data_IF_880690031376
#
_entry.id   IF_880690031376
#
_cell.length_a   1.000
_cell.length_b   1.000
_cell.length_c   1.000
_cell.angle_alpha   90.00
_cell.angle_beta   90.00
_cell.angle_gamma   90.00
#
_symmetry.space_group_name_H-M   'P 1'
#
loop_
_entity.id
_entity.type
_entity.pdbx_description
1 polymer ?
#
# COMPACT_ATOMS: atom_id res chain seq x y z
N UNK A 1 22.72 -29.77 -27.13
CA UNK A 1 21.74 -29.02 -27.78
C UNK A 1 21.51 -27.33 -27.82
N UNK A 2 22.56 -27.01 -27.94
CA UNK A 2 22.19 -25.23 -27.86
C UNK A 2 21.22 -24.99 -28.95
N UNK A 3 20.06 -24.31 -28.51
CA UNK A 3 19.02 -23.51 -28.99
C UNK A 3 19.49 -22.31 -29.74
N UNK A 4 19.25 -22.56 -30.87
CA UNK A 4 19.31 -22.02 -32.25
C UNK A 4 18.61 -20.64 -32.59
N UNK A 5 17.84 -20.36 -31.73
CA UNK A 5 16.88 -19.38 -31.65
C UNK A 5 17.47 -17.46 -31.69
N UNK A 6 18.49 -17.34 -31.95
CA UNK A 6 18.90 -16.23 -31.81
C UNK A 6 19.14 -15.43 -33.51
N UNK A 7 19.12 -15.98 -34.11
CA UNK A 7 19.64 -15.64 -34.98
C UNK A 7 18.21 -15.14 -36.53
N UNK A 8 17.59 -14.19 -35.81
CA UNK A 8 16.67 -13.65 -37.20
C UNK A 8 15.76 -12.47 -36.40
N UNK A 9 16.45 -11.74 -35.41
CA UNK A 9 16.04 -10.45 -34.47
C UNK A 9 16.33 -9.21 -35.36
N UNK A 10 15.53 -8.39 -35.96
CA UNK A 10 15.85 -6.87 -37.01
C UNK A 10 16.60 -6.08 -36.16
N UNK A 11 17.21 -5.16 -36.62
CA UNK A 11 17.69 -3.94 -36.30
C UNK A 11 17.19 -3.48 -35.29
N UNK A 12 15.67 -2.99 -35.97
CA UNK A 12 14.44 -2.28 -35.19
C UNK A 12 13.99 -3.45 -34.08
N UNK A 13 13.97 -4.77 -33.94
CA UNK A 13 13.01 -5.60 -32.70
C UNK A 13 14.69 -5.07 -31.85
N UNK A 14 15.38 -5.47 -32.10
CA UNK A 14 16.56 -5.21 -31.38
C UNK A 14 16.70 -4.15 -30.43
N UNK A 15 16.50 -3.49 -30.82
CA UNK A 15 16.49 -1.40 -30.54
C UNK A 15 15.10 -1.64 -29.64
N UNK A 16 14.15 -1.60 -30.18
CA UNK A 16 12.68 -1.80 -29.38
C UNK A 16 12.55 -3.10 -28.09
N UNK A 17 13.69 -4.20 -28.12
CA UNK A 17 13.72 -4.83 -26.65
C UNK A 17 14.82 -3.91 -25.61
N UNK A 18 15.32 -3.31 -26.33
CA UNK A 18 16.63 -3.09 -25.32
C UNK A 18 16.06 -1.56 -25.05
N UNK A 19 15.54 -0.90 -25.70
CA UNK A 19 14.79 0.82 -24.94
C UNK A 19 13.54 0.14 -23.73
N UNK A 20 12.76 -0.68 -24.05
CA UNK A 20 12.27 -1.41 -23.31
C UNK A 20 12.51 -2.09 -21.77
N UNK A 21 14.16 -3.00 -21.85
CA UNK A 21 14.90 -3.27 -20.85
C UNK A 21 15.38 -1.79 -19.82
N UNK A 22 15.63 -0.80 -20.52
CA UNK A 22 16.30 0.21 -20.72
C UNK A 22 15.29 1.27 -19.34
N UNK A 23 14.02 1.27 -19.53
CA UNK A 23 13.02 1.50 -19.28
C UNK A 23 12.49 0.86 -17.73
N UNK A 24 12.62 -0.36 -18.09
CA UNK A 24 12.38 -1.31 -16.85
C UNK A 24 13.77 -1.26 -15.99
N UNK A 25 14.60 -1.06 -16.21
CA UNK A 25 15.85 -1.01 -15.69
C UNK A 25 16.32 0.69 -14.92
N UNK A 26 15.43 1.75 -15.07
CA UNK A 26 15.53 2.59 -14.73
C UNK A 26 14.81 3.14 -13.09
N UNK A 27 13.47 2.37 -14.17
CA UNK A 27 12.51 2.23 -12.65
C UNK A 27 12.90 1.46 -11.23
N UNK A 28 13.77 0.89 -11.50
CA UNK A 28 14.36 -0.76 -10.45
C UNK A 28 15.58 0.02 -10.18
N UNK A 29 16.47 1.29 -10.67
CA UNK A 29 17.31 1.99 -10.21
C UNK A 29 16.86 2.62 -9.42
N UNK A 30 18.27 2.90 -8.26
CA UNK A 30 17.94 4.00 -7.00
C UNK A 30 18.88 4.31 -6.46
N UNK A 31 19.14 5.52 -7.19
CA UNK A 31 20.44 6.35 -6.25
C UNK A 31 19.96 7.54 -5.13
N UNK A 32 20.33 6.74 -3.93
CA UNK A 32 20.33 7.63 -3.10
C UNK A 32 21.54 8.10 -1.68
N UNK A 33 21.62 9.82 -2.00
CA UNK A 33 22.61 10.21 -1.46
C UNK A 33 23.10 9.84 0.35
N UNK A 34 24.20 9.74 0.51
CA UNK A 34 24.13 9.18 2.26
C UNK A 34 24.50 10.66 2.62
N UNK A 35 23.55 10.97 3.53
CA UNK A 35 23.67 12.47 4.45
C UNK A 35 25.05 12.36 4.98
N UNK A 36 25.51 13.91 5.48
CA UNK A 36 26.98 14.00 5.96
C UNK A 36 27.72 13.47 5.33
N UNK A 37 27.92 12.87 3.78
CA UNK A 37 29.03 12.19 3.78
C UNK A 37 29.33 12.62 2.15
N UNK A 38 30.45 12.50 1.21
CA UNK A 38 30.60 12.18 -0.15
C UNK A 38 30.01 11.22 -0.84
N UNK A 39 29.21 9.89 -0.14
CA UNK A 39 28.82 8.91 -0.21
C UNK A 39 27.66 8.98 -1.23
N UNK A 40 27.63 7.86 -2.34
CA UNK A 40 26.22 7.55 -2.97
C UNK A 40 25.60 6.16 -2.87
N UNK A 41 24.68 5.63 -2.34
CA UNK A 41 24.06 4.49 -3.00
C UNK A 41 23.54 4.13 -3.93
N UNK A 42 23.69 3.29 -4.41
CA UNK A 42 23.40 2.57 -5.56
C UNK A 42 22.70 1.06 -5.17
N UNK A 43 21.55 0.74 -5.94
CA UNK A 43 20.95 -0.31 -5.93
C UNK A 43 19.57 -1.01 -6.84
N UNK A 44 19.73 -1.92 -6.95
CA UNK A 44 18.57 -2.18 -8.33
C UNK A 44 17.71 -3.46 -7.69
N UNK A 45 17.02 -3.38 -7.56
CA UNK A 45 15.80 -4.31 -7.02
C UNK A 45 15.48 -5.48 -8.55
N UNK A 46 15.55 -6.47 -7.98
CA UNK A 46 15.28 -7.53 -9.14
C UNK A 46 14.60 -8.71 -8.33
N UNK A 47 14.22 -9.72 -9.35
CA UNK A 47 13.66 -11.45 -8.38
C UNK A 47 14.72 -11.94 -8.27
N UNK A 48 15.63 -11.64 -8.40
CA UNK A 48 17.07 -12.46 -8.16
C UNK A 48 18.07 -11.63 -7.99
N UNK A 49 18.79 -11.87 -6.75
CA UNK A 49 19.66 -11.43 -5.95
C UNK A 49 20.43 -11.12 -6.45
N UNK A 50 21.17 -12.46 -7.37
CA UNK A 50 22.84 -12.29 -8.24
C UNK A 50 22.37 -11.34 -9.06
N UNK A 51 21.39 -10.73 -9.85
CA UNK A 51 21.16 -10.40 -11.18
C UNK A 51 20.99 -8.81 -10.92
N UNK A 52 20.34 -8.48 -9.28
CA UNK A 52 20.68 -7.17 -8.83
C UNK A 52 21.82 -6.86 -8.56
N UNK A 53 22.53 -7.51 -7.86
CA UNK A 53 24.23 -7.20 -7.87
C UNK A 53 25.09 -6.96 -8.55
N UNK A 54 25.00 -7.80 -9.78
CA UNK A 54 25.65 -7.44 -11.48
C UNK A 54 25.07 -6.54 -12.02
N UNK A 55 24.11 -6.23 -11.87
CA UNK A 55 23.11 -5.20 -12.89
C UNK A 55 24.05 -3.93 -12.19
N UNK A 56 23.77 -3.54 -10.27
CA UNK A 56 24.32 -2.65 -10.00
C UNK A 56 25.87 -2.18 -10.07
N UNK A 57 26.61 -3.26 -10.15
CA UNK A 57 27.95 -3.56 -10.29
C UNK A 57 28.29 -2.91 -11.67
N UNK A 58 28.01 -2.92 -13.02
CA UNK A 58 27.90 -3.01 -14.27
C UNK A 58 27.77 -1.45 -14.06
N UNK A 59 26.57 -1.15 -13.65
CA UNK A 59 25.82 0.16 -13.42
C UNK A 59 27.01 1.39 -13.05
N UNK A 60 27.65 0.98 -11.93
CA UNK A 60 28.59 1.87 -11.45
C UNK A 60 29.90 1.94 -12.14
N UNK A 61 30.52 0.37 -12.82
CA UNK A 61 31.46 0.71 -13.86
C UNK A 61 31.20 1.51 -15.14
N UNK A 62 29.66 1.24 -15.45
CA UNK A 62 29.77 2.06 -16.88
C UNK A 62 29.52 3.62 -16.46
N UNK A 63 29.12 3.95 -15.50
CA UNK A 63 29.10 5.48 -15.12
C UNK A 63 30.28 5.95 -15.05
N UNK A 64 31.50 4.97 -14.39
CA UNK A 64 32.47 5.22 -13.95
C UNK A 64 33.35 5.64 -15.25
N UNK A 65 33.32 4.70 -16.25
CA UNK A 65 33.54 4.97 -17.85
C UNK A 65 33.06 5.55 -18.92
N UNK A 66 31.84 6.28 -18.45
CA UNK A 66 31.04 7.58 -19.37
C UNK A 66 31.81 8.62 -18.60
N UNK A 67 32.04 9.49 -17.18
CA UNK A 67 32.38 10.10 -16.63
C UNK A 67 33.97 10.26 -16.83
N UNK A 68 34.56 9.24 -17.23
CA UNK A 68 36.37 9.69 -17.73
C UNK A 68 36.00 9.89 -19.23
N UNK A 69 35.40 10.03 -19.95
CA UNK A 69 35.11 9.45 -21.51
C UNK A 69 34.86 10.89 -21.85
N UNK A 70 33.72 11.68 -20.96
CA UNK A 70 33.30 12.85 -20.79
C UNK A 70 34.14 13.77 -20.51
N UNK A 71 35.49 13.67 -19.46
CA UNK A 71 36.16 14.36 -19.16
C UNK A 71 37.56 14.43 -20.58
N UNK A 72 37.79 13.42 -20.73
CA UNK A 72 38.63 13.19 -22.43
C UNK A 72 38.23 14.40 -23.31
N UNK A 73 36.75 14.16 -23.37
CA UNK A 73 35.96 14.90 -24.34
C UNK A 73 36.43 16.15 -24.27
N UNK A 74 36.05 16.46 -23.28
CA UNK A 74 35.80 18.14 -22.62
C UNK A 74 37.20 18.84 -22.60
N UNK A 75 38.36 18.16 -22.30
CA UNK A 75 39.81 18.40 -22.12
C UNK A 75 40.16 18.43 -23.65
N UNK A 76 40.02 17.59 -24.80
CA UNK A 76 39.84 17.98 -26.14
C UNK A 76 39.58 18.73 -26.69
N UNK A 77 38.31 18.86 -26.61
CA UNK A 77 37.74 20.22 -26.96
C UNK A 77 38.60 21.41 -26.26
N UNK A 78 38.49 21.60 -25.60
CA UNK A 78 39.46 23.03 -24.99
C UNK A 78 41.15 23.33 -25.19
N UNK A 79 41.60 22.00 -25.51
CA UNK A 79 43.28 22.11 -26.25
C UNK A 79 42.78 22.47 -27.50
N UNK A 80 41.40 21.78 -28.37
CA UNK A 80 41.87 22.32 -29.74
C UNK A 80 41.35 24.21 -30.07
N UNK A 81 40.43 24.28 -28.82
CA UNK A 81 39.97 25.39 -28.76
C UNK A 81 41.40 26.37 -28.51
N UNK A 82 42.26 26.13 -27.68
CA UNK A 82 43.46 27.04 -27.37
C UNK A 82 44.37 27.00 -28.32
N UNK A 83 44.33 25.76 -28.85
CA UNK A 83 45.10 25.69 -30.23
C UNK A 83 44.81 27.11 -31.31
N UNK A 84 43.25 26.78 -31.75
CA UNK A 84 42.99 27.77 -32.94
C UNK A 84 43.28 28.91 -32.29
N UNK A 85 43.17 29.46 -31.05
CA UNK A 85 43.50 30.81 -30.57
C UNK A 85 44.91 30.98 -30.96
N UNK A 86 45.74 30.18 -30.21
CA UNK A 86 47.24 30.15 -30.61
C UNK A 86 47.75 30.50 -31.68
N UNK A 87 46.78 29.90 -32.66
CA UNK A 87 47.41 29.95 -33.92
C UNK A 87 46.82 31.26 -34.57
N UNK A 88 45.81 31.94 -34.37
CA UNK A 88 45.48 33.21 -34.51
C UNK A 88 46.01 34.14 -34.21
N UNK A 89 46.51 34.02 -32.28
CA UNK A 89 47.65 35.32 -31.67
C UNK A 89 48.97 34.86 -32.71
N UNK A 90 49.06 33.90 -33.02
CA UNK A 90 50.86 33.72 -33.58
C UNK A 90 50.77 34.57 -34.99
N UNK A 91 49.49 34.52 -35.71
CA UNK A 91 49.19 35.57 -37.11
C UNK A 91 49.53 36.72 -36.39
N UNK A 92 48.29 37.40 -35.59
CA UNK A 92 48.93 38.81 -34.99
C UNK A 92 49.96 39.16 -34.58
N UNK A 93 51.14 38.44 -33.99
CA UNK A 93 52.38 38.48 -33.74
C UNK A 93 52.85 39.35 -34.62
N UNK A 94 53.10 37.98 -35.64
CA UNK A 94 54.02 37.74 -36.70
C UNK A 94 53.47 39.07 -37.63
N UNK A 95 51.77 39.77 -37.51
CA UNK A 95 51.48 41.11 -38.57
C UNK A 95 51.95 42.42 -37.36
N UNK A 96 52.36 42.16 -36.14
CA UNK A 96 52.87 43.36 -35.66
C UNK A 96 54.12 43.44 -35.99
N UNK A 97 54.86 42.24 -35.78
CA UNK A 97 55.93 42.15 -35.81
C UNK A 97 57.35 42.80 -37.01
N UNK A 98 56.35 42.48 -38.22
CA UNK A 98 56.50 42.93 -39.57
C UNK A 98 56.43 44.48 -39.77
N UNK A 99 54.88 45.17 -39.02
CA UNK A 99 54.67 46.27 -38.59
C UNK A 99 55.77 47.06 -38.32
N UNK A 100 56.55 46.90 -37.08
CA UNK A 100 57.83 47.14 -36.26
C UNK A 100 58.86 47.39 -37.08
N UNK A 101 58.57 46.22 -38.23
CA UNK A 101 60.20 46.09 -39.31
C UNK A 101 60.26 46.96 -39.91
N UNK A 102 59.14 47.46 -40.51
CA UNK A 102 58.45 48.10 -41.71
C UNK A 102 58.70 49.44 -41.51
N UNK A 103 58.15 49.54 -40.27
CA UNK A 103 58.25 50.93 -39.81
C UNK A 103 59.74 51.46 -39.45
N UNK A 104 60.03 50.77 -38.99
CA UNK A 104 61.96 50.96 -38.25
C UNK A 104 62.67 50.95 -39.92
N UNK A 105 62.36 50.15 -40.76
CA UNK A 105 63.29 49.90 -41.81
C UNK A 105 62.72 51.39 -42.73
N UNK A 106 61.12 51.49 -42.80
CA UNK A 106 61.30 53.13 -44.08
C UNK A 106 61.74 54.19 -43.28
N UNK A 107 61.64 54.63 -41.77
CA UNK A 107 62.33 55.78 -41.24
C UNK A 107 64.10 55.55 -40.73
N UNK A 108 64.66 54.50 -41.11
CA UNK A 108 65.50 54.20 -41.60
C UNK A 108 66.62 54.32 -40.02
N UNK A 109 65.59 53.93 -38.67
CA UNK A 109 66.13 54.24 -37.31
C UNK A 109 66.83 53.05 -37.25
N UNK A 110 67.22 51.99 -37.53
CA UNK A 110 67.98 50.93 -37.86
C UNK A 110 69.62 51.56 -37.62
N UNK A 111 69.84 53.12 -36.87
CA UNK A 111 71.45 53.06 -36.84
C UNK A 111 71.29 54.65 -36.09
N UNK A 112 71.98 54.75 -34.54
CA UNK A 112 72.09 55.70 -34.06
C UNK A 112 73.71 55.95 -34.52
N UNK A 113 73.85 56.77 -35.53
CA UNK A 113 75.01 58.00 -35.63
C UNK A 113 74.28 59.03 -34.95
N UNK A 114 74.54 59.95 -33.81
CA UNK A 114 74.55 61.07 -33.73
C UNK A 114 74.80 62.19 -34.56
N UNK A 115 74.07 63.03 -35.62
CA UNK A 115 74.30 64.09 -35.93
C UNK A 115 73.38 65.24 -35.32
N UNK A 116 73.87 65.92 -34.62
CA UNK A 116 73.30 67.25 -33.85
C UNK A 116 73.84 68.38 -34.84
N UNK A 117 72.79 69.11 -35.21
CA UNK A 117 72.87 70.49 -36.44
C UNK A 117 71.91 71.54 -35.82
N UNK A 118 72.27 72.81 -35.94
CA UNK A 118 72.49 73.94 -35.48
C UNK A 118 71.20 74.68 -36.28
N UNK A 119 70.37 74.17 -36.94
CA UNK A 119 69.57 75.33 -37.95
C UNK A 119 68.12 74.18 -37.75
N UNK A 120 67.40 75.25 -36.53
CA UNK A 120 66.08 75.31 -36.52
C UNK A 120 64.80 74.54 -36.94
N UNK A 121 65.14 73.60 -37.11
CA UNK A 121 63.75 72.38 -37.61
C UNK A 121 63.82 71.19 -36.79
N UNK A 122 62.30 71.12 -36.36
CA UNK A 122 61.31 70.13 -35.85
C UNK A 122 62.04 69.07 -35.18
N UNK A 123 62.32 69.53 -33.88
CA UNK A 123 62.02 68.60 -32.36
C UNK A 123 60.82 68.03 -32.25
N UNK A 124 59.93 68.48 -33.03
CA UNK A 124 58.60 67.60 -33.16
C UNK A 124 58.51 66.16 -33.72
N UNK A 125 59.01 66.34 -34.95
CA UNK A 125 59.12 64.92 -36.12
C UNK A 125 59.60 63.85 -35.48
N UNK A 126 61.26 64.16 -34.73
CA UNK A 126 61.77 63.36 -34.05
C UNK A 126 60.99 62.81 -32.56
N UNK A 127 60.25 63.78 -32.05
CA UNK A 127 59.12 62.93 -31.23
C UNK A 127 57.72 62.08 -31.63
N UNK A 128 57.66 62.70 -32.67
CA UNK A 128 56.21 62.03 -33.33
C UNK A 128 56.86 60.06 -33.85
N UNK A 129 58.16 60.10 -34.35
CA UNK A 129 58.09 59.37 -34.82
C UNK A 129 58.69 58.22 -33.99
N UNK A 130 59.27 58.62 -32.87
CA UNK A 130 59.92 57.95 -31.18
C UNK A 130 58.73 57.59 -30.42
N UNK A 131 57.21 58.45 -30.71
CA UNK A 131 56.24 57.94 -30.13
C UNK A 131 55.37 56.39 -31.18
N UNK A 132 55.27 56.83 -31.86
CA UNK A 132 54.50 55.57 -33.40
C UNK A 132 55.44 54.35 -33.15
N UNK A 133 56.78 54.42 -32.71
CA UNK A 133 57.52 53.26 -33.01
C UNK A 133 57.55 52.64 -31.16
N UNK A 134 57.04 53.33 -30.34
CA UNK A 134 56.82 52.91 -29.02
C UNK A 134 55.72 52.54 -28.94
N UNK A 135 54.53 52.87 -29.54
CA UNK A 135 53.47 52.14 -29.74
C UNK A 135 53.16 50.90 -30.36
N UNK A 136 54.03 50.43 -31.61
CA UNK A 136 54.07 49.24 -32.70
C UNK A 136 54.94 48.43 -31.49
N UNK A 137 55.78 48.62 -30.97
CA UNK A 137 56.90 48.15 -29.91
C UNK A 137 56.23 47.63 -28.49
N UNK A 138 55.17 48.18 -28.31
CA UNK A 138 54.23 47.93 -26.88
C UNK A 138 52.83 46.99 -27.62
N UNK A 139 52.65 46.89 -28.82
CA UNK A 139 51.47 45.91 -29.88
C UNK A 139 52.09 44.70 -29.62
N UNK A 140 53.90 44.65 -30.36
CA UNK A 140 54.38 43.39 -30.28
C UNK A 140 54.41 42.61 -28.82
N UNK A 141 54.88 43.88 -27.95
CA UNK A 141 55.18 43.06 -26.56
C UNK A 141 54.29 42.58 -25.80
N UNK A 142 53.00 43.58 -26.13
CA UNK A 142 51.73 42.84 -25.52
C UNK A 142 51.25 41.51 -26.63
N UNK A 143 51.02 41.67 -27.42
CA UNK A 143 50.75 40.35 -27.95
C UNK A 143 51.88 38.92 -28.09
N UNK A 144 53.20 39.31 -27.48
CA UNK A 144 53.98 38.34 -27.16
C UNK A 144 53.58 38.10 -25.59
N UNK A 145 53.26 38.71 -25.12
CA UNK A 145 52.70 38.69 -23.44
C UNK A 145 51.61 37.70 -23.16
N UNK A 146 50.42 37.84 -24.24
CA UNK A 146 49.25 37.37 -24.62
C UNK A 146 49.53 35.98 -24.84
N UNK A 147 50.56 35.19 -26.14
CA UNK A 147 50.84 34.25 -26.48
C UNK A 147 51.27 33.29 -25.61
N UNK A 148 53.02 33.68 -24.97
CA UNK A 148 53.12 33.23 -23.95
C UNK A 148 52.45 32.57 -22.65
N UNK A 149 51.55 33.57 -22.30
CA UNK A 149 50.36 33.22 -21.32
C UNK A 149 49.25 32.10 -21.95
N UNK A 150 48.75 32.44 -23.02
CA UNK A 150 48.04 31.44 -23.54
C UNK A 150 48.91 29.98 -23.84
N UNK A 151 49.85 29.90 -24.27
CA UNK A 151 50.64 28.74 -24.38
C UNK A 151 51.13 28.11 -22.83
N UNK A 152 51.67 28.54 -22.10
CA UNK A 152 51.90 28.03 -21.01
C UNK A 152 50.43 27.31 -20.38
N UNK A 153 49.51 28.06 -20.45
CA UNK A 153 47.92 27.35 -20.56
C UNK A 153 47.89 26.17 -20.85
N UNK A 154 48.12 26.00 -22.55
CA UNK A 154 47.79 25.24 -23.12
C UNK A 154 48.80 23.91 -22.93
N UNK A 155 49.73 24.04 -22.28
CA UNK A 155 50.71 23.42 -21.64
C UNK A 155 50.53 22.64 -20.60
N UNK A 156 49.68 23.61 -19.68
CA UNK A 156 49.04 22.76 -18.23
C UNK A 156 48.30 22.02 -18.32
N UNK A 157 47.39 22.28 -18.98
CA UNK A 157 46.06 21.56 -19.28
C UNK A 157 46.32 20.04 -20.05
N UNK A 158 47.69 20.00 -21.05
CA UNK A 158 47.81 18.70 -21.48
C UNK A 158 48.47 17.74 -20.26
N UNK A 159 49.32 18.83 -19.20
CA UNK A 159 49.79 17.55 -17.68
C UNK A 159 48.80 16.93 -16.63
N UNK A 160 47.94 18.26 -16.81
CA UNK A 160 46.64 17.93 -15.94
C UNK A 160 45.54 17.62 -16.12
N UNK A 161 45.24 16.92 -17.55
CA UNK A 161 43.91 16.49 -18.14
C UNK A 161 44.24 14.80 -17.70
N UNK A 162 45.35 14.36 -17.56
CA UNK A 162 44.99 13.10 -17.05
C UNK A 162 44.66 12.74 -15.49
N UNK A 163 45.00 13.51 -14.88
CA UNK A 163 44.79 13.52 -12.81
C UNK A 163 43.72 12.90 -13.09
N UNK A 164 43.50 12.16 -11.87
CA UNK A 164 42.66 11.17 -10.92
C UNK A 164 41.02 11.38 -11.12
N UNK A 165 40.16 10.30 -11.43
CA UNK A 165 38.89 10.29 -10.92
C UNK A 165 38.58 10.72 -9.86
N UNK A 166 37.67 11.71 -9.78
CA UNK A 166 37.18 11.98 -8.37
C UNK A 166 35.95 10.91 -8.19
N UNK A 167 35.43 10.11 -9.12
CA UNK A 167 34.60 8.90 -8.56
C UNK A 167 35.31 7.44 -7.90
N UNK A 168 35.34 6.99 -6.85
CA UNK A 168 35.32 5.71 -6.77
C UNK A 168 34.64 4.57 -6.27
N UNK A 169 34.52 3.35 -6.30
CA UNK A 169 33.89 2.62 -5.99
C UNK A 169 34.27 2.31 -4.54
N UNK A 170 33.48 2.68 -3.49
CA UNK A 170 33.88 2.31 -2.32
C UNK A 170 33.52 0.90 -1.63
N UNK A 171 32.57 0.13 -1.83
CA UNK A 171 32.16 -1.00 -2.07
C UNK A 171 31.26 -1.69 -3.32
N UNK A 172 31.34 -3.06 -3.54
CA UNK A 172 31.01 -3.44 -4.49
C UNK A 172 29.26 -4.36 -4.07
N UNK A 173 28.39 -4.07 -4.90
CA UNK A 173 27.05 -4.47 -4.59
C UNK A 173 27.30 -5.94 -4.47
N UNK A 174 26.47 -6.92 -3.33
CA UNK A 174 26.69 -8.19 -2.97
C UNK A 174 25.05 -8.82 -3.28
N UNK A 175 24.97 -10.19 -3.53
CA UNK A 175 23.52 -10.53 -3.31
C UNK A 175 22.70 -10.21 -2.51
N UNK A 176 21.82 -9.90 -2.76
CA UNK A 176 20.88 -9.56 -1.43
C UNK A 176 20.71 -11.25 -0.15
N UNK A 177 20.79 -11.74 0.99
CA UNK A 177 20.38 -12.67 1.44
C UNK A 177 19.07 -12.70 1.18
N UNK A 178 18.40 -11.52 1.89
CA UNK A 178 16.93 -11.83 2.09
C UNK A 178 15.97 -11.01 1.08
N UNK A 179 14.82 -11.24 0.44
CA UNK A 179 13.93 -10.83 0.22
C UNK A 179 13.71 -9.28 0.67
N UNK A 180 14.01 -8.25 -0.02
CA UNK A 180 13.27 -6.77 0.29
C UNK A 180 11.56 -6.94 0.77
N UNK A 181 10.97 -7.41 -0.71
CA UNK A 181 9.51 -7.03 -0.46
C UNK A 181 9.34 -8.39 -1.17
N UNK A 182 8.39 -8.82 -0.89
CA UNK A 182 7.11 -9.03 0.19
C UNK A 182 7.65 -9.39 1.86
N UNK A 183 7.27 -8.65 2.54
CA UNK A 183 7.19 -8.81 4.27
C UNK A 183 6.62 -9.97 4.84
N UNK A 184 6.76 -11.49 4.26
CA UNK A 184 5.74 -12.81 4.41
C UNK A 184 5.19 -12.17 6.19
N UNK A 185 6.64 -12.08 7.41
CA UNK A 185 5.91 -12.48 8.66
C UNK A 185 4.96 -11.09 8.85
N UNK A 186 5.35 -10.07 8.26
CA UNK A 186 4.34 -8.56 8.39
C UNK A 186 3.18 -8.87 7.89
N UNK A 187 2.82 -8.95 6.96
CA UNK A 187 1.68 -9.37 5.68
C UNK A 187 0.60 -10.53 6.66
N UNK A 188 1.18 -11.70 7.07
CA UNK A 188 0.87 -12.47 7.70
C UNK A 188 0.24 -12.48 9.35
N UNK A 189 1.27 -11.49 9.59
CA UNK A 189 0.20 -10.72 11.70
C UNK A 189 -0.66 -10.04 10.82
N UNK A 190 -0.68 -9.04 10.01
CA UNK A 190 -1.45 -7.66 9.71
C UNK A 190 -3.10 -8.57 9.09
N UNK A 191 -2.73 -9.70 8.20
CA UNK A 191 -3.79 -10.39 8.02
C UNK A 191 -4.49 -11.26 9.17
N UNK A 192 -3.79 -11.66 9.83
CA UNK A 192 -4.31 -12.41 11.41
C UNK A 192 -5.50 -11.24 12.04
N UNK A 193 -4.45 -10.19 12.22
CA UNK A 193 -4.95 -9.57 13.20
C UNK A 193 -6.32 -9.03 12.55
N UNK A 194 -6.20 -8.39 11.37
CA UNK A 194 -7.46 -8.24 10.01
C UNK A 194 -8.67 -8.90 9.96
N UNK A 195 -8.31 -10.75 10.17
CA UNK A 195 -9.07 -11.56 10.11
C UNK A 195 -9.87 -12.08 11.41
N UNK A 196 -9.21 -11.51 12.68
CA UNK A 196 -9.69 -11.50 14.09
C UNK A 196 -10.76 -10.51 14.13
N UNK A 197 -10.56 -9.80 13.90
CA UNK A 197 -11.22 -8.62 13.45
C UNK A 197 -12.51 -8.77 12.97
N UNK A 198 -12.93 -8.79 11.46
CA UNK A 198 -14.20 -9.17 10.90
C UNK A 198 -14.44 -10.43 11.39
N UNK A 199 -14.49 -11.44 12.21
CA UNK A 199 -14.72 -12.64 12.81
C UNK A 199 -15.26 -12.07 14.24
N UNK A 200 -14.65 -11.39 14.84
CA UNK A 200 -15.31 -10.81 16.31
C UNK A 200 -16.65 -9.90 15.17
N UNK A 201 -16.57 -8.91 14.76
CA UNK A 201 -17.96 -8.48 14.05
C UNK A 201 -19.00 -8.82 12.82
N UNK A 202 -18.48 -10.25 12.84
CA UNK A 202 -19.70 -11.36 12.28
C UNK A 202 -20.18 -11.84 13.20
N UNK A 203 -19.63 -12.15 14.66
CA UNK A 203 -20.12 -12.71 15.51
C UNK A 203 -21.31 -12.17 16.27
N UNK A 204 -20.68 -10.80 16.45
CA UNK A 204 -21.23 -9.27 17.35
C UNK A 204 -22.77 -9.13 15.90
N UNK A 205 -22.57 -9.26 14.60
CA UNK A 205 -23.24 -9.08 13.76
C UNK A 205 -24.58 -10.23 13.82
N UNK A 206 -24.45 -11.53 14.26
CA UNK A 206 -24.50 -12.79 14.09
C UNK A 206 -25.84 -12.90 15.60
N UNK A 207 -24.97 -12.01 16.44
CA UNK A 207 -25.73 -12.37 18.05
C UNK A 207 -26.48 -11.21 18.01
N UNK A 208 -26.32 -9.92 17.06
CA UNK A 208 -27.84 -8.71 17.68
C UNK A 208 -28.79 -8.94 16.76
N UNK A 209 -28.81 -10.03 15.40
CA UNK A 209 -29.79 -10.42 14.68
C UNK A 209 -30.53 -11.20 15.06
N UNK A 210 -29.77 -12.09 16.11
CA UNK A 210 -31.09 -13.16 16.86
C UNK A 210 -31.56 -12.51 17.84
N UNK A 211 -33.26 -12.69 17.65
CA UNK A 211 -34.14 -12.14 18.75
C UNK A 211 -34.96 -12.63 18.94
N UNK A 212 -34.58 -13.75 19.44
CA UNK A 212 -34.55 -15.25 20.33
C UNK A 212 -34.68 -14.43 22.13
N UNK A 213 -35.75 -14.65 23.13
CA UNK A 213 -36.15 -14.54 24.08
C UNK A 213 -35.68 -15.54 24.86
N UNK A 214 -34.21 -15.02 25.61
CA UNK A 214 -33.54 -15.84 26.15
C UNK A 214 -33.48 -15.44 28.11
N UNK A 215 -34.09 -14.93 28.06
CA UNK A 215 -34.55 -14.73 29.71
C UNK A 215 -35.97 -14.53 29.40
N UNK A 216 -36.84 -15.19 30.73
CA UNK A 216 -38.04 -14.97 30.99
C UNK A 216 -38.86 -13.41 30.71
N UNK A 217 -38.00 -12.67 31.94
CA UNK A 217 -37.95 -11.53 32.57
C UNK A 217 -38.21 -10.19 31.39
N UNK A 218 -37.41 -10.74 30.38
CA UNK A 218 -37.60 -10.14 28.69
C UNK A 218 -39.31 -10.01 28.01
N UNK A 219 -39.79 -10.77 28.87
CA UNK A 219 -41.43 -10.86 28.44
C UNK A 219 -41.68 -9.89 28.52
N UNK A 220 -41.92 -9.25 30.16
CA UNK A 220 -42.43 -8.49 30.55
C UNK A 220 -42.03 -7.22 30.36
N UNK A 221 -40.66 -7.23 30.18
CA UNK A 221 -39.95 -5.84 29.55
C UNK A 221 -40.24 -5.27 28.34
N UNK A 222 -40.34 -6.35 27.25
CA UNK A 222 -41.06 -5.67 26.12
C UNK A 222 -42.39 -6.00 25.48
N UNK A 223 -42.95 -6.59 26.16
CA UNK A 223 -44.76 -7.19 25.83
C UNK A 223 -45.36 -6.16 26.44
N UNK A 224 -45.04 -5.80 27.87
CA UNK A 224 -45.55 -5.44 28.77
C UNK A 224 -46.49 -6.24 29.22
N UNK A 225 -46.49 -7.75 29.10
CA UNK A 225 -47.28 -8.80 29.91
C UNK A 225 -47.02 -9.62 31.40
N UNK A 226 -47.89 -10.19 31.90
CA UNK A 226 -47.38 -10.77 32.79
C UNK A 226 -47.06 -12.18 32.81
N UNK A 227 -45.90 -12.38 33.30
CA UNK A 227 -44.96 -13.77 32.88
C UNK A 227 -46.12 -14.56 33.87
N UNK A 228 -46.25 -15.61 33.38
CA UNK A 228 -47.24 -16.40 34.54
C UNK A 228 -46.75 -17.45 35.16
N UNK A 229 -45.07 -17.98 34.33
CA UNK A 229 -44.42 -18.58 34.70
C UNK A 229 -43.36 -19.37 33.76
N UNK A 230 -42.76 -19.83 34.02
CA UNK A 230 -41.46 -20.26 33.11
C UNK A 230 -41.12 -22.12 33.13
N UNK A 231 -41.17 -22.85 32.08
CA UNK A 231 -41.58 -23.97 32.24
C UNK A 231 -40.19 -24.80 31.71
N UNK A 232 -39.52 -25.32 32.74
CA UNK A 232 -38.03 -26.34 32.41
C UNK A 232 -38.32 -27.07 31.00
N UNK A 233 -37.30 -27.25 30.48
CA UNK A 233 -37.18 -28.32 29.39
C UNK A 233 -37.05 -29.32 30.07
N UNK A 234 -37.45 -30.84 29.17
CA UNK A 234 -37.36 -32.16 30.25
C UNK A 234 -37.36 -33.47 28.86
N UNK A 235 -36.39 -34.27 29.43
CA UNK A 235 -36.24 -35.11 28.60
C UNK A 235 -36.74 -36.06 28.07
N UNK A 236 -37.78 -36.32 29.37
CA UNK A 236 -39.19 -37.32 29.51
C UNK A 236 -40.43 -36.89 29.23
N UNK A 237 -40.80 -37.78 28.55
CA UNK A 237 -42.69 -37.18 27.97
C UNK A 237 -43.06 -36.56 29.03
N UNK A 238 -43.85 -34.94 28.84
CA UNK A 238 -44.63 -34.58 29.80
C UNK A 238 -45.56 -35.32 30.97
N UNK A 239 -46.24 -36.21 29.30
CA UNK A 239 -47.36 -36.70 30.30
C UNK A 239 -47.37 -37.77 31.40
N UNK A 240 -45.74 -38.04 31.75
CA UNK A 240 -45.51 -38.96 32.76
C UNK A 240 -44.87 -38.11 33.93
N UNK A 241 -43.93 -37.00 33.60
CA UNK A 241 -43.15 -36.45 34.84
C UNK A 241 -44.41 -35.20 35.23
N UNK A 242 -45.74 -35.18 34.98
CA UNK A 242 -47.01 -34.07 35.77
C UNK A 242 -47.35 -35.09 36.47
N UNK A 243 -47.68 -36.47 36.30
CA UNK A 243 -48.39 -37.12 37.28
C UNK A 243 -47.33 -37.30 38.54
N UNK A 244 -46.12 -37.34 38.07
CA UNK A 244 -45.62 -37.37 39.81
C UNK A 244 -45.43 -35.97 40.44
N UNK A 245 -46.42 -35.50 41.36
CA UNK A 245 -46.40 -34.61 42.17
C UNK A 245 -44.60 -33.68 42.52
N UNK A 246 -44.17 -34.56 42.58
CA UNK A 246 -42.34 -34.24 43.06
C UNK A 246 -41.54 -33.78 41.98
N UNK A 247 -42.01 -33.76 40.67
CA UNK A 247 -41.56 -33.54 39.80
C UNK A 247 -41.37 -31.50 39.24
N UNK A 248 -40.05 -31.36 39.04
CA UNK A 248 -39.71 -30.15 38.60
C UNK A 248 -40.71 -29.46 37.46
N UNK A 249 -41.60 -30.32 37.09
CA UNK A 249 -42.65 -29.88 35.70
C UNK A 249 -43.93 -29.28 36.49
N UNK A 250 -44.16 -30.60 37.41
CA UNK A 250 -45.86 -30.18 38.32
C UNK A 250 -45.32 -29.36 39.12
N UNK A 251 -44.51 -28.93 40.03
CA UNK A 251 -44.29 -27.53 40.81
C UNK A 251 -44.36 -26.48 39.57
N UNK A 252 -43.37 -26.54 38.24
CA UNK A 252 -44.03 -25.38 37.46
C UNK A 252 -44.65 -24.92 37.12
N UNK A 253 -46.11 -26.49 36.79
CA UNK A 253 -47.74 -25.76 36.04
C UNK A 253 -48.21 -25.63 37.26
N UNK A 254 -47.59 -25.85 38.28
CA UNK A 254 -48.42 -25.60 40.03
C UNK A 254 -48.46 -23.86 40.24
N UNK A 255 -46.98 -23.69 39.84
CA UNK A 255 -46.66 -22.41 40.67
C UNK A 255 -47.21 -21.52 39.45
N UNK A 256 -47.74 -21.54 38.07
CA UNK A 256 -48.33 -21.62 36.60
C UNK A 256 -49.53 -21.22 36.87
N UNK A 257 -50.51 -21.92 37.50
CA UNK A 257 -51.97 -22.25 38.18
C UNK A 257 -51.93 -21.51 39.44
N UNK A 258 -51.57 -21.46 40.15
CA UNK A 258 -51.53 -20.41 41.56
C UNK A 258 -51.27 -19.16 41.19
N UNK A 259 -50.57 -18.70 40.11
CA UNK A 259 -50.13 -17.41 39.57
C UNK A 259 -51.61 -16.83 38.51
N UNK A 260 -52.36 -17.79 37.87
CA UNK A 260 -53.23 -17.37 37.25
C UNK A 260 -54.64 -17.45 38.17
N UNK A 261 -54.61 -18.24 39.42
CA UNK A 261 -55.48 -18.07 40.39
C UNK A 261 -55.57 -16.75 41.32
N UNK A 262 -54.65 -15.94 40.74
CA UNK A 262 -54.28 -14.15 41.31
C UNK A 262 -54.59 -13.69 40.46
N UNK A 263 -54.71 -13.66 38.92
CA UNK A 263 -55.51 -12.77 37.88
C UNK A 263 -56.89 -12.13 37.97
N UNK A 264 -57.02 -13.17 38.89
CA UNK A 264 -58.72 -12.54 38.90
C UNK A 264 -59.21 -12.14 40.31
N UNK A 265 -59.76 -11.58 40.76
CA UNK A 265 -60.33 -11.35 42.18
C UNK A 265 -61.47 -13.24 42.52
N UNK A 266 -62.02 -13.65 41.70
CA UNK A 266 -62.61 -14.89 41.60
C UNK A 266 -62.06 -16.62 41.57
N UNK A 267 -60.52 -15.99 41.39
CA UNK A 267 -59.25 -16.92 41.07
C UNK A 267 -59.98 -17.43 40.10
N UNK A 268 -59.12 -18.28 39.45
CA UNK A 268 -58.32 -19.39 38.09
C UNK A 268 -59.76 -18.73 37.45
N UNK A 269 -59.81 -17.95 35.93
CA UNK A 269 -61.13 -18.38 35.23
C UNK A 269 -61.44 -19.58 34.68
N UNK A 270 -63.18 -19.99 34.18
CA UNK A 270 -63.44 -20.49 34.31
C UNK A 270 -63.53 -21.12 32.36
N UNK A 271 -62.79 -19.98 31.62
CA UNK A 271 -62.83 -20.59 30.25
C UNK A 271 -61.30 -20.14 29.84
N UNK A 272 -60.45 -21.05 29.21
CA UNK A 272 -59.22 -20.46 29.45
C UNK A 272 -58.53 -21.07 27.85
N UNK A 273 -58.00 -20.21 27.26
CA UNK A 273 -57.67 -20.69 25.88
C UNK A 273 -56.00 -20.94 26.05
N UNK A 274 -55.27 -21.77 25.36
CA UNK A 274 -53.99 -21.70 25.52
C UNK A 274 -53.58 -21.46 23.99
N UNK A 275 -52.66 -20.45 23.44
CA UNK A 275 -52.05 -20.40 21.75
C UNK A 275 -50.86 -19.59 21.96
N UNK A 276 -50.00 -19.94 20.84
CA UNK A 276 -48.88 -19.38 21.11
C UNK A 276 -48.61 -18.63 19.69
N UNK A 277 -47.42 -18.20 19.64
CA UNK A 277 -46.96 -17.32 17.77
C UNK A 277 -46.55 -18.51 16.72
N UNK A 278 -45.66 -19.40 17.33
CA UNK A 278 -45.24 -20.56 16.42
C UNK A 278 -45.67 -21.78 16.96
N UNK A 279 -45.57 -22.76 15.35
CA UNK A 279 -45.68 -24.08 15.32
C UNK A 279 -44.64 -24.57 16.67
N UNK A 280 -45.13 -26.35 17.10
CA UNK A 280 -44.12 -26.59 18.15
C UNK A 280 -43.67 -25.82 19.90
N UNK A 281 -44.32 -24.79 20.20
CA UNK A 281 -44.20 -24.12 21.12
C UNK A 281 -44.55 -24.65 22.83
N UNK A 282 -44.85 -26.08 22.72
CA UNK A 282 -45.66 -26.42 23.43
C UNK A 282 -46.95 -26.31 23.89
N UNK A 283 -47.53 -25.69 23.23
CA UNK A 283 -49.56 -25.11 23.64
C UNK A 283 -49.93 -26.86 24.14
N UNK A 284 -50.17 -28.08 23.30
CA UNK A 284 -50.64 -28.89 23.46
C UNK A 284 -50.39 -29.42 25.07
N UNK A 285 -49.06 -29.80 24.80
CA UNK A 285 -48.21 -30.05 26.28
C UNK A 285 -48.90 -29.40 27.76
N UNK A 286 -48.80 -28.04 27.58
CA UNK A 286 -49.22 -26.99 28.25
C UNK A 286 -49.93 -27.01 28.44
N UNK A 287 -51.51 -27.40 27.86
CA UNK A 287 -52.86 -27.39 27.91
C UNK A 287 -52.83 -29.03 29.02
N UNK A 288 -52.68 -30.01 28.04
CA UNK A 288 -53.07 -30.93 29.05
C UNK A 288 -52.00 -31.08 30.55
N UNK A 289 -50.90 -30.32 31.28
CA UNK A 289 -50.02 -30.15 31.75
C UNK A 289 -50.98 -29.17 33.41
N UNK A 290 -51.18 -28.52 32.58
CA UNK A 290 -52.37 -27.11 33.12
C UNK A 290 -53.90 -27.84 33.73
N UNK A 291 -54.38 -28.50 32.89
CA UNK A 291 -55.20 -29.31 33.38
C UNK A 291 -55.06 -30.84 34.21
N UNK A 292 -54.15 -31.24 34.10
CA UNK A 292 -53.48 -32.59 35.20
C UNK A 292 -53.65 -31.96 36.56
N UNK A 293 -53.20 -30.54 36.58
CA UNK A 293 -52.45 -29.78 37.65
C UNK A 293 -54.16 -29.16 38.15
N UNK A 294 -55.03 -28.56 37.55
CA UNK A 294 -55.95 -27.78 37.96
C UNK A 294 -57.12 -29.58 38.64
N UNK A 295 -56.86 -30.66 37.83
CA UNK A 295 -57.56 -31.74 38.26
C UNK A 295 -57.17 -31.83 39.75
N UNK A 296 -55.99 -32.62 39.73
CA UNK A 296 -54.62 -32.86 40.83
C UNK A 296 -55.27 -31.77 42.69
N UNK A 297 -56.00 -30.65 41.90
CA UNK A 297 -56.32 -29.79 43.07
C UNK A 297 -58.29 -29.85 43.53
N UNK A 298 -58.53 -30.50 42.60
CA UNK A 298 -59.77 -31.16 43.28
C UNK A 298 -61.02 -30.15 41.98
N UNK A 299 -60.40 -29.64 40.76
CA UNK A 299 -61.30 -28.74 40.18
C UNK A 299 -61.87 -29.82 38.85
N UNK A 300 -62.86 -29.58 38.55
CA UNK A 300 -63.69 -30.38 36.90
C UNK A 300 -63.03 -29.73 36.03
N UNK A 301 -62.26 -30.10 34.88
CA UNK A 301 -61.82 -29.62 33.93
C UNK A 301 -62.21 -30.73 33.11
N UNK A 302 -63.03 -29.64 32.10
CA UNK A 302 -62.90 -29.89 30.27
C UNK A 302 -61.91 -28.99 29.62
N UNK A 303 -61.24 -30.41 29.18
CA UNK A 303 -59.85 -30.28 28.03
C UNK A 303 -60.86 -30.39 26.88
N UNK A 304 -60.86 -29.19 25.65
CA UNK A 304 -60.91 -29.30 24.39
C UNK A 304 -59.56 -28.79 23.37
N UNK A 305 -59.51 -30.17 22.89
CA UNK A 305 -58.36 -30.05 21.74
C UNK A 305 -59.31 -29.11 20.21
N UNK A 306 -58.62 -27.80 20.64
CA UNK A 306 -59.44 -26.80 19.20
C UNK A 306 -58.64 -26.46 18.04
N UNK A 307 -57.29 -27.47 18.12
CA UNK A 307 -56.19 -27.64 17.11
C UNK A 307 -57.13 -28.39 15.61
N UNK A 308 -57.94 -27.92 15.35
CA UNK A 308 -58.57 -29.43 14.12
C UNK A 308 -57.79 -29.51 13.10
N UNK A 309 -56.64 -28.93 13.01
CA UNK A 309 -55.46 -29.12 11.77
C UNK A 309 -54.87 -29.66 12.04
N UNK A 310 -53.97 -30.15 13.39
CA UNK A 310 -53.22 -31.21 13.69
C UNK A 310 -53.45 -31.59 14.93
N UNK A 311 -54.47 -32.14 15.35
CA UNK A 311 -55.19 -32.94 17.12
C UNK A 311 -53.92 -33.56 17.20
N UNK A 312 -53.87 -32.99 19.14
CA UNK A 312 -52.79 -33.97 19.50
C UNK A 312 -52.73 -34.14 20.79
N UNK A 313 -53.95 -33.95 21.71
CA UNK A 313 -54.14 -34.16 22.65
C UNK A 313 -54.41 -36.02 22.61
N UNK A 314 -55.38 -36.20 21.63
CA UNK A 314 -55.45 -37.70 22.09
C UNK A 314 -54.54 -38.69 22.02
N UNK A 315 -53.12 -38.15 21.94
CA UNK A 315 -51.93 -39.23 22.02
C UNK A 315 -51.35 -38.38 23.35
N UNK A 316 -51.73 -37.57 24.12
CA UNK A 316 -51.33 -37.68 25.60
C UNK A 316 -52.08 -38.40 26.09
N UNK A 317 -53.35 -38.38 25.95
CA UNK A 317 -54.75 -38.97 27.00
C UNK A 317 -55.21 -40.77 26.55
N UNK A 318 -54.05 -40.86 25.54
CA UNK A 318 -53.97 -42.30 24.49
C UNK A 318 -55.62 -43.03 24.25
N UNK A 319 -56.20 -41.77 23.42
CA UNK A 319 -57.84 -41.81 23.23
C UNK A 319 -57.73 -42.56 21.84
N UNK A 320 -58.42 -42.92 21.66
CA UNK A 320 -59.53 -43.03 19.82
C UNK A 320 -59.64 -41.65 19.29
N UNK A 321 -59.49 -41.03 18.72
CA UNK A 321 -60.00 -39.65 17.77
C UNK A 321 -61.20 -40.26 16.74
N UNK A 322 -61.89 -41.27 17.10
CA UNK A 322 -63.21 -41.47 16.28
C UNK A 322 -64.34 -40.31 16.16
N UNK A 323 -64.46 -39.59 17.28
CA UNK A 323 -65.57 -38.31 17.61
C UNK A 323 -65.02 -37.33 18.17
N UNK A 324 -65.46 -36.09 17.82
CA UNK A 324 -64.38 -35.62 18.27
C UNK A 324 -65.10 -33.89 18.51
N UNK A 325 -64.41 -32.83 18.32
CA UNK A 325 -64.80 -31.44 18.26
C UNK A 325 -65.51 -31.02 17.09
N UNK A 326 -64.62 -31.30 15.96
CA UNK A 326 -65.16 -31.14 14.10
C UNK A 326 -66.40 -31.87 13.81
N UNK A 327 -66.72 -33.01 14.30
CA UNK A 327 -67.97 -33.96 14.64
C UNK A 327 -69.28 -33.30 15.09
N UNK A 328 -68.91 -32.71 16.15
CA UNK A 328 -69.65 -32.43 16.95
C UNK A 328 -70.34 -31.10 16.67
N UNK A 329 -69.53 -29.70 16.33
CA UNK A 329 -69.14 -28.80 15.46
C UNK A 329 -70.57 -29.41 13.95
N UNK A 330 -70.06 -30.05 13.10
CA UNK A 330 -70.96 -30.35 11.96
C UNK A 330 -72.22 -31.34 12.23
N UNK A 331 -72.89 -31.09 13.29
CA UNK A 331 -74.16 -31.87 13.94
C UNK A 331 -73.54 -33.43 13.73
N UNK A 332 -72.73 -34.37 13.83
CA UNK A 332 -72.76 -35.26 13.32
C UNK A 332 -73.09 -35.99 14.85
N UNK A 333 -72.82 -35.72 16.19
CA UNK A 333 -72.12 -36.09 17.18
C UNK A 333 -73.62 -35.74 17.95
N UNK A 334 -73.97 -36.09 19.26
CA UNK A 334 -74.35 -35.26 20.57
C UNK A 334 -73.25 -34.84 21.95
N UNK A 335 -73.58 -34.21 21.89
CA UNK A 335 -72.81 -33.40 24.07
C UNK A 335 -73.20 -34.85 24.86
N UNK A 336 -74.13 -35.46 24.65
CA UNK A 336 -73.98 -37.02 26.08
C UNK A 336 -73.59 -38.47 25.04
N UNK A 337 -73.06 -38.24 24.05
CA UNK A 337 -72.33 -39.73 23.76
C UNK A 337 -70.43 -39.50 23.44
N UNK A 338 -70.08 -38.44 23.81
CA UNK A 338 -68.52 -37.88 23.63
C UNK A 338 -68.15 -37.59 25.39
#
# INVERSE_FOLDING_TARGET
>A
MEDGSNASMTSAERQGKARKAAEILLEQLSVSPVRNSSLVDVSVTTPSPNLSAKLTNLWAQQYLQASIDRRFAATTDARQYLEGRLETLRQNLETSERALINYAMNKGIVTISSQRDASGRTQSETLRESIEMAILQREVDSNRQIYDGLLQRYKEIGVAGVGTNNIAVVDSAKAAERPSSPRLLLNVALSLIVGMGLAAGLIFLLEKMDSSIRDPQDVTKRFNLPLLGAIPETDQPVSKDILDKKSTIYEAYFSVMTNLSFLTEHGAPRSLMLTSSRPQEGKSSSSFSLAAVLVATGKSVVLVDADLRNPSLNRYLDMPNRSGLSHYLAGDDNLDDM
#
